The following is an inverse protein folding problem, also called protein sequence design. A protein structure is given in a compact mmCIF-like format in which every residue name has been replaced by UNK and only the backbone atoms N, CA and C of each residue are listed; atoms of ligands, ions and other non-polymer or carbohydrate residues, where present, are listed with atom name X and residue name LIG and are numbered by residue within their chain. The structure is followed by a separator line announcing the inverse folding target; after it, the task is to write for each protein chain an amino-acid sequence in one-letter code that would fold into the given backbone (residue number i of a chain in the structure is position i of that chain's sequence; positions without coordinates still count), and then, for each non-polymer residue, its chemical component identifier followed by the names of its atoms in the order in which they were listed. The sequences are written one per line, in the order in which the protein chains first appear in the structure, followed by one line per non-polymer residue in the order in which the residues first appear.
data_IF_877452518076
#
_entry.id   IF_877452518076
#
_cell.length_a   1.000
_cell.length_b   1.000
_cell.length_c   1.000
_cell.angle_alpha   90.00
_cell.angle_beta   90.00
_cell.angle_gamma   90.00
#
_symmetry.space_group_name_H-M   'P 1'
#
loop_
_entity.id
_entity.type
_entity.pdbx_description
1 polymer ?
#
# COMPACT_ATOMS: atom_id res chain seq x y z
N UNK A 1 -24.15 -62.91 36.79
CA UNK A 1 -23.76 -61.68 37.19
C UNK A 1 -22.10 -61.54 37.28
N UNK A 2 -21.32 -60.73 37.21
CA UNK A 2 -21.64 -59.59 36.51
C UNK A 2 -20.46 -58.85 35.32
N UNK A 3 -20.93 -58.53 34.52
CA UNK A 3 -19.88 -57.27 33.23
C UNK A 3 -19.28 -56.26 34.01
N UNK A 4 -18.18 -56.57 34.25
CA UNK A 4 -17.09 -55.03 34.90
C UNK A 4 -16.60 -54.29 33.71
N UNK A 5 -17.55 -53.24 33.39
CA UNK A 5 -17.27 -52.40 32.13
C UNK A 5 -15.75 -51.88 32.67
N UNK A 6 -14.82 -51.87 32.03
CA UNK A 6 -13.59 -50.78 32.20
C UNK A 6 -13.99 -49.27 31.44
N UNK A 7 -14.11 -48.51 32.01
CA UNK A 7 -14.17 -47.30 31.61
C UNK A 7 -13.04 -46.91 31.36
N UNK A 8 -12.11 -46.47 30.54
CA UNK A 8 -11.14 -45.84 30.18
C UNK A 8 -11.87 -44.45 29.42
N UNK A 9 -11.16 -43.36 30.27
CA UNK A 9 -11.62 -42.11 30.68
C UNK A 9 -10.15 -41.41 29.68
N UNK A 10 -10.62 -41.89 28.23
CA UNK A 10 -9.60 -40.56 27.57
C UNK A 10 -10.11 -39.09 27.98
N UNK A 11 -9.21 -38.37 28.58
CA UNK A 11 -8.99 -37.03 28.92
C UNK A 11 -8.28 -36.45 27.90
N UNK A 12 -8.92 -36.22 26.94
CA UNK A 12 -8.27 -35.13 25.58
C UNK A 12 -8.36 -33.82 26.11
N UNK A 13 -6.97 -33.52 26.84
CA UNK A 13 -6.61 -32.30 26.79
C UNK A 13 -6.75 -31.48 25.49
N UNK A 14 -7.65 -30.92 25.00
CA UNK A 14 -7.81 -29.77 24.07
C UNK A 14 -6.58 -28.76 24.21
N UNK A 15 -5.40 -28.81 24.40
CA UNK A 15 -4.46 -28.22 24.46
C UNK A 15 -4.80 -26.62 23.32
N UNK A 16 -5.98 -26.35 23.35
CA UNK A 16 -6.31 -25.01 22.30
C UNK A 16 -5.50 -23.73 22.47
N UNK A 17 -4.01 -23.87 21.83
CA UNK A 17 -3.20 -22.71 21.33
C UNK A 17 -4.00 -21.91 20.85
N UNK A 18 -4.94 -21.38 21.44
CA UNK A 18 -5.29 -20.00 20.97
C UNK A 18 -3.96 -18.96 20.77
N UNK A 19 -3.74 -19.01 20.06
CA UNK A 19 -2.79 -17.61 19.39
C UNK A 19 -3.50 -16.29 20.47
N UNK A 20 -2.70 -16.14 21.24
CA UNK A 20 -2.99 -14.80 22.02
C UNK A 20 -2.98 -13.76 21.31
N UNK A 21 -3.88 -13.30 20.44
CA UNK A 21 -3.99 -12.21 19.65
C UNK A 21 -3.48 -11.00 20.81
N UNK A 22 -2.41 -10.54 20.35
CA UNK A 22 -2.03 -9.07 21.29
C UNK A 22 -3.21 -7.72 20.76
N UNK A 23 -3.48 -7.20 21.16
CA UNK A 23 -4.30 -5.60 21.51
C UNK A 23 -3.90 -5.09 21.52
N UNK A 24 -3.74 -4.43 19.94
CA UNK A 24 -2.51 -3.51 19.12
C UNK A 24 -3.82 -2.17 19.83
N UNK A 25 -3.41 -1.29 20.29
CA UNK A 25 -3.99 0.15 20.80
C UNK A 25 -3.14 0.79 19.48
N UNK A 26 -3.98 1.55 18.81
CA UNK A 26 -4.08 2.34 17.50
C UNK A 26 -3.99 4.01 17.57
N UNK A 27 -3.42 4.01 18.98
CA UNK A 27 -3.49 5.24 20.02
C UNK A 27 -1.64 6.16 19.66
N UNK A 28 -1.56 6.17 18.24
CA UNK A 28 -0.30 6.89 17.76
C UNK A 28 -0.27 8.24 17.69
N UNK A 29 0.34 9.03 18.07
CA UNK A 29 0.66 10.62 18.03
C UNK A 29 1.20 11.04 16.68
N UNK A 30 1.84 10.28 15.91
CA UNK A 30 2.35 10.61 14.48
C UNK A 30 2.48 9.16 13.76
N UNK A 31 1.83 9.75 12.09
CA UNK A 31 2.02 8.82 11.47
C UNK A 31 3.44 9.29 10.06
N UNK A 32 4.04 7.89 9.96
CA UNK A 32 5.50 8.88 9.07
C UNK A 32 5.12 7.73 7.46
N UNK A 33 4.65 7.86 6.82
CA UNK A 33 4.61 6.86 5.41
C UNK A 33 5.28 7.11 4.44
N UNK A 34 6.00 5.75 4.17
CA UNK A 34 6.92 5.71 2.80
C UNK A 34 6.16 4.85 1.75
N UNK A 35 6.06 4.77 0.67
CA UNK A 35 5.59 3.94 -0.52
C UNK A 35 5.59 4.93 -1.45
N UNK A 36 4.88 3.78 -2.72
CA UNK A 36 4.91 4.06 -3.82
C UNK A 36 3.21 5.02 -4.25
N UNK A 37 2.63 4.86 -5.51
CA UNK A 37 1.69 5.36 -5.60
C UNK A 37 0.34 5.20 -5.07
N UNK A 38 0.34 3.72 -4.12
CA UNK A 38 -0.82 3.40 -3.38
C UNK A 38 -0.84 3.97 -2.02
N UNK A 39 0.48 4.63 -1.67
CA UNK A 39 -0.06 6.02 -0.41
C UNK A 39 0.61 6.99 -1.11
N UNK A 40 0.88 7.57 -2.15
CA UNK A 40 1.25 9.21 -2.57
C UNK A 40 0.11 9.66 -2.06
N UNK A 41 0.44 10.97 -1.34
CA UNK A 41 -0.55 11.70 -1.38
C UNK A 41 -0.57 12.95 -1.53
N UNK A 42 0.17 13.10 -3.12
CA UNK A 42 0.86 14.39 -3.72
C UNK A 42 2.52 14.27 -4.10
N UNK A 43 3.21 13.31 -3.76
CA UNK A 43 4.77 14.00 -3.45
C UNK A 43 5.30 14.07 -4.93
N UNK A 44 4.90 12.64 -5.75
CA UNK A 44 5.66 12.79 -7.06
C UNK A 44 4.86 13.98 -7.81
N UNK A 45 3.43 14.05 -7.98
CA UNK A 45 2.79 15.69 -8.45
C UNK A 45 3.94 16.95 -8.32
N UNK A 46 3.87 17.68 -6.71
CA UNK A 46 4.77 18.43 -6.02
C UNK A 46 6.37 18.61 -6.54
N UNK A 47 7.00 17.02 -6.67
CA UNK A 47 8.37 17.00 -6.89
C UNK A 47 8.41 17.12 -8.03
N UNK A 48 7.44 16.43 -9.28
CA UNK A 48 7.57 16.71 -10.76
C UNK A 48 7.41 17.99 -11.03
N UNK A 49 6.60 18.77 -10.19
CA UNK A 49 6.02 20.08 -10.84
C UNK A 49 4.55 19.99 -11.72
N UNK A 50 3.66 18.76 -11.60
CA UNK A 50 2.25 18.43 -12.80
C UNK A 50 0.93 18.28 -11.51
N UNK A 51 -0.06 18.39 -11.82
CA UNK A 51 -1.20 17.84 -11.83
C UNK A 51 -1.69 16.95 -12.04
N UNK A 52 -2.68 16.31 -11.36
CA UNK A 52 -3.48 14.91 -11.51
C UNK A 52 -4.55 15.78 -12.30
N UNK A 53 -4.77 15.40 -13.25
CA UNK A 53 -5.92 15.83 -14.37
C UNK A 53 -7.52 14.68 -13.50
N UNK A 54 -8.15 15.49 -13.34
CA UNK A 54 -9.64 14.80 -13.18
C UNK A 54 -10.11 13.84 -14.26
N UNK A 55 -10.37 12.74 -13.81
CA UNK A 55 -11.54 12.63 -12.59
C UNK A 55 -10.64 11.91 -11.63
N UNK A 56 -9.57 12.04 -11.49
CA UNK A 56 -8.93 11.55 -9.98
C UNK A 56 -9.42 12.25 -8.73
N UNK A 57 -9.88 12.00 -7.50
CA UNK A 57 -10.46 12.60 -6.71
C UNK A 57 -11.98 12.53 -7.00
N UNK A 58 -12.58 12.62 -7.80
CA UNK A 58 -14.29 12.77 -7.95
C UNK A 58 -15.09 12.10 -6.96
N UNK A 59 -14.57 11.07 -6.05
CA UNK A 59 -15.69 10.35 -5.16
C UNK A 59 -15.46 10.74 -3.79
N UNK A 60 -14.45 11.20 -3.24
CA UNK A 60 -14.15 11.78 -2.10
C UNK A 60 -13.80 13.28 -1.92
N UNK A 61 -12.69 13.58 -2.56
CA UNK A 61 -12.27 15.07 -2.48
C UNK A 61 -12.91 16.24 -3.65
N UNK A 62 -13.57 15.67 -4.71
CA UNK A 62 -14.50 16.24 -5.55
C UNK A 62 -13.43 17.41 -6.59
N UNK A 63 -11.63 16.57 -6.36
CA UNK A 63 -11.05 17.77 -7.05
C UNK A 63 -9.74 16.32 -6.57
N UNK A 64 -9.31 16.53 -7.83
CA UNK A 64 -7.63 16.12 -8.25
C UNK A 64 -6.72 16.50 -6.70
N UNK A 65 -5.96 15.33 -5.81
CA UNK A 65 -5.10 15.60 -4.75
C UNK A 65 -3.63 15.13 -4.70
N UNK A 66 -3.51 14.64 -6.11
CA UNK A 66 -2.30 14.18 -5.84
C UNK A 66 -2.52 12.71 -5.27
N UNK A 67 -3.64 11.96 -5.34
CA UNK A 67 -3.71 10.33 -5.12
C UNK A 67 -4.06 9.81 -6.56
N UNK A 68 -3.30 8.99 -7.12
CA UNK A 68 -4.18 7.99 -8.18
C UNK A 68 -4.61 7.32 -7.66
N UNK A 69 -6.06 7.66 -7.37
CA UNK A 69 -7.45 7.36 -7.21
C UNK A 69 -8.78 8.51 -7.49
N UNK A 70 -9.69 7.50 -7.65
CA UNK A 70 -10.68 8.53 -7.41
C UNK A 70 -11.50 8.99 -6.24
N UNK A 71 -10.50 8.24 -5.30
CA UNK A 71 -10.79 9.33 -3.61
C UNK A 71 -9.74 8.61 -2.59
N UNK A 72 -10.10 8.32 -1.42
CA UNK A 72 -8.68 8.11 -0.87
C UNK A 72 -8.56 6.66 -1.29
N UNK A 73 -7.10 6.78 -0.43
CA UNK A 73 -6.23 5.53 -0.68
C UNK A 73 -6.27 4.58 0.84
N UNK A 74 -5.57 3.39 0.71
CA UNK A 74 -5.72 2.82 1.96
C UNK A 74 -5.16 3.55 3.26
N UNK A 75 -3.91 4.22 3.21
CA UNK A 75 -3.20 4.78 4.05
C UNK A 75 -4.39 5.65 4.82
N UNK A 76 -5.66 6.80 3.72
CA UNK A 76 -6.56 7.33 4.55
C UNK A 76 -7.54 6.87 5.06
N UNK A 77 -7.86 5.50 4.98
CA UNK A 77 -8.80 4.83 5.63
C UNK A 77 -8.03 4.32 6.96
N UNK A 78 -6.72 4.64 6.67
CA UNK A 78 -6.12 3.79 8.77
C UNK A 78 -6.05 5.20 9.04
N UNK A 79 -5.74 6.41 8.46
CA UNK A 79 -5.41 7.39 9.19
C UNK A 79 -7.16 8.26 9.61
N UNK A 80 -8.29 7.72 9.07
CA UNK A 80 -9.30 7.77 9.65
C UNK A 80 -9.52 6.60 10.93
N UNK A 81 -9.02 5.44 10.97
CA UNK A 81 -9.50 4.77 11.89
C UNK A 81 -8.86 5.26 13.01
N UNK A 82 -7.49 5.94 13.06
CA UNK A 82 -6.87 6.46 13.84
C UNK A 82 -7.00 7.58 14.44
N UNK A 83 -8.69 8.21 14.22
CA UNK A 83 -8.85 9.90 14.49
C UNK A 83 -7.58 10.76 14.18
N UNK A 84 -7.05 9.88 13.09
CA UNK A 84 -5.75 11.12 13.08
C UNK A 84 -6.33 11.85 11.37
N UNK A 85 -5.48 13.18 10.99
CA UNK A 85 -5.68 13.63 9.73
C UNK A 85 -4.97 13.21 8.99
N UNK A 86 -5.36 13.35 7.30
CA UNK A 86 -4.84 13.16 6.62
C UNK A 86 -3.57 13.65 5.96
N UNK A 87 -2.69 12.94 5.83
CA UNK A 87 -1.51 12.89 5.45
C UNK A 87 -0.96 13.88 4.85
N UNK A 88 0.08 14.92 4.79
CA UNK A 88 0.25 15.90 4.17
C UNK A 88 2.10 15.34 3.13
N UNK A 89 1.80 15.67 1.87
CA UNK A 89 3.21 14.89 0.93
C UNK A 89 4.09 16.11 1.51
N UNK A 90 5.63 15.07 1.63
CA UNK A 90 6.30 15.66 2.21
C UNK A 90 6.88 17.34 1.33
N UNK A 91 7.27 17.21 -0.24
CA UNK A 91 7.11 18.06 -1.14
C UNK A 91 5.98 19.08 -1.42
N UNK A 92 5.05 19.06 -1.00
CA UNK A 92 4.37 20.06 -0.84
C UNK A 92 4.43 21.45 -0.22
N UNK A 93 4.53 22.88 -0.41
CA UNK A 93 5.05 23.96 -0.05
C UNK A 93 3.94 24.70 -0.22
N UNK A 94 2.92 25.01 -0.42
CA UNK A 94 1.83 26.26 0.01
C UNK A 94 0.70 26.40 0.16
N UNK A 95 -0.06 26.44 1.40
CA UNK A 95 -1.34 26.57 1.49
C UNK A 95 -2.30 25.43 2.58
N UNK A 96 -1.40 24.28 2.86
CA UNK A 96 -2.16 23.14 3.15
C UNK A 96 -1.14 22.37 4.39
N UNK A 97 0.32 22.16 4.27
CA UNK A 97 0.73 21.11 4.65
C UNK A 97 1.13 21.31 6.41
N UNK A 98 -0.11 20.71 7.04
CA UNK A 98 0.61 20.57 8.73
C UNK A 98 0.69 19.18 8.85
N UNK A 99 2.03 19.36 9.49
CA UNK A 99 3.09 17.79 9.66
C UNK A 99 2.78 17.40 11.32
N UNK A 100 2.01 18.19 11.98
CA UNK A 100 1.66 17.69 13.12
C UNK A 100 1.75 16.04 13.78
N UNK A 101 1.15 15.57 12.82
CA UNK A 101 0.75 14.42 12.87
C UNK A 101 0.99 13.55 12.48
N UNK A 102 2.27 14.04 11.52
CA UNK A 102 3.17 13.10 10.60
C UNK A 102 3.29 13.97 9.39
N UNK A 103 3.97 12.73 8.40
CA UNK A 103 4.16 13.12 6.72
C UNK A 103 4.31 11.79 6.27
N UNK A 104 3.83 12.34 5.15
CA UNK A 104 4.05 11.02 4.08
C UNK A 104 5.06 11.50 2.95
N UNK A 105 6.36 10.69 2.77
CA UNK A 105 7.51 10.23 2.06
C UNK A 105 6.59 9.62 0.71
N UNK A 106 5.78 8.83 0.36
CA UNK A 106 5.36 7.93 -0.54
C UNK A 106 5.20 9.04 -1.71
N UNK A 107 5.74 8.29 -2.81
CA UNK A 107 5.68 9.04 -4.07
C UNK A 107 5.77 7.82 -5.25
N UNK A 108 4.39 8.45 -6.67
CA UNK A 108 3.95 6.89 -7.21
C UNK A 108 5.29 6.78 -7.81
N UNK A 109 5.16 5.56 -8.30
CA UNK A 109 6.03 4.93 -9.31
C UNK A 109 7.54 4.96 -8.76
N UNK A 110 7.91 4.81 -6.87
CA UNK A 110 9.03 4.49 -6.59
C UNK A 110 9.16 2.99 -6.16
N UNK A 111 10.63 2.82 -6.29
CA UNK A 111 10.73 1.31 -6.12
C UNK A 111 11.79 1.39 -5.03
N UNK A 112 12.14 0.35 -4.52
CA UNK A 112 13.26 0.60 -3.14
C UNK A 112 14.64 0.32 -3.86
N UNK A 113 14.57 -0.23 -4.93
CA UNK A 113 15.96 -0.19 -5.40
C UNK A 113 16.30 1.55 -6.08
N UNK A 114 17.05 2.05 -5.76
CA UNK A 114 17.89 3.10 -6.63
C UNK A 114 17.32 3.37 -7.82
N UNK A 115 16.87 4.54 -8.07
CA UNK A 115 16.35 4.84 -9.33
C UNK A 115 17.57 5.30 -10.84
N UNK A 116 17.15 5.08 -11.61
CA UNK A 116 18.04 5.00 -13.09
C UNK A 116 17.36 6.16 -13.76
N UNK A 117 18.26 6.14 -15.08
CA UNK A 117 17.92 6.62 -15.78
C UNK A 117 16.41 6.66 -16.82
N UNK A 118 16.08 5.43 -16.40
CA UNK A 118 14.91 4.83 -16.88
C UNK A 118 14.12 4.80 -16.00
N UNK A 119 13.83 5.11 -14.68
CA UNK A 119 12.64 4.72 -13.68
C UNK A 119 12.00 5.99 -13.87
N UNK A 120 10.65 5.57 -13.56
CA UNK A 120 9.26 6.19 -13.89
C UNK A 120 9.31 7.37 -12.78
N UNK A 121 9.86 7.56 -11.35
CA UNK A 121 10.18 8.20 -10.29
C UNK A 121 11.39 8.03 -9.77
N UNK A 122 12.45 9.24 -9.72
CA UNK A 122 13.49 9.29 -8.82
C UNK A 122 13.34 9.28 -7.47
N UNK A 123 12.17 9.07 -6.90
CA UNK A 123 11.69 9.08 -4.90
C UNK A 123 11.87 7.66 -4.67
N UNK A 124 12.91 6.90 -5.18
CA UNK A 124 13.54 5.83 -4.33
C UNK A 124 13.11 5.72 -2.75
N UNK A 125 13.07 4.51 -2.24
CA UNK A 125 13.00 4.35 -1.05
C UNK A 125 14.40 4.96 -0.21
N UNK A 126 15.57 4.34 -0.90
CA UNK A 126 16.23 5.17 -0.16
C UNK A 126 16.21 7.13 -0.38
N UNK A 127 15.78 7.42 -1.23
CA UNK A 127 15.40 9.13 -1.01
C UNK A 127 14.31 9.18 -0.07
N UNK A 128 13.19 8.56 0.08
CA UNK A 128 12.10 8.85 0.41
C UNK A 128 13.03 8.99 2.46
N UNK A 129 13.89 7.97 2.63
CA UNK A 129 14.38 7.88 3.77
C UNK A 129 15.07 9.30 4.35
N UNK A 130 15.67 9.59 3.07
CA UNK A 130 16.66 10.26 3.35
C UNK A 130 15.84 11.68 3.67
N UNK A 131 15.19 12.26 3.21
CA UNK A 131 13.50 12.97 3.00
C UNK A 131 13.13 12.89 4.49
N UNK A 132 12.65 11.59 5.21
CA UNK A 132 12.61 11.94 6.53
C UNK A 132 13.55 12.44 7.32
N UNK A 133 14.87 11.44 7.24
CA UNK A 133 15.93 12.00 7.85
C UNK A 133 16.06 13.63 7.97
N UNK A 134 15.88 14.54 6.49
CA UNK A 134 16.23 15.79 6.49
C UNK A 134 14.94 16.53 7.29
N UNK A 135 13.71 15.89 7.03
CA UNK A 135 12.45 16.04 7.59
C UNK A 135 12.55 16.41 9.37
N UNK A 136 13.44 15.44 9.90
CA UNK A 136 12.99 15.07 10.93
C UNK A 136 14.38 16.01 12.10
N UNK A 137 15.42 16.11 11.25
CA UNK A 137 16.50 17.47 11.67
C UNK A 137 15.98 18.72 11.53
N UNK A 138 15.52 19.25 10.79
CA UNK A 138 14.24 20.55 9.98
C UNK A 138 13.74 20.36 11.73
N UNK A 139 12.88 19.99 11.92
CA UNK A 139 12.09 19.31 13.04
C UNK A 139 12.15 20.12 14.44
N UNK A 140 13.61 19.01 14.70
CA UNK A 140 14.35 19.52 15.75
C UNK A 140 15.15 20.98 15.88
N UNK A 141 15.54 21.18 14.50
CA UNK A 141 16.40 22.64 14.74
C UNK A 141 15.14 23.74 15.33
N UNK A 142 13.86 23.43 14.71
CA UNK A 142 12.63 24.22 14.98
C UNK A 142 12.27 24.01 16.15
N UNK A 143 11.89 23.36 16.65
CA UNK A 143 11.56 23.14 17.86
C UNK A 143 12.83 23.55 18.77
N UNK A 144 13.93 23.49 18.59
CA UNK A 144 14.83 24.07 19.76
C UNK A 144 14.90 25.94 19.48
N UNK A 145 14.23 26.42 18.32
CA UNK A 145 13.44 27.56 18.50
C UNK A 145 12.78 28.39 19.26
N UNK A 146 11.84 27.09 20.16
CA UNK A 146 10.90 27.73 21.11
C UNK A 146 9.48 26.87 20.48
N UNK A 147 8.31 27.50 21.20
CA UNK A 147 7.17 26.61 21.12
C UNK A 147 6.37 27.36 19.55
N UNK A 148 6.74 28.48 18.91
CA UNK A 148 6.22 28.56 18.09
C UNK A 148 5.69 27.56 17.15
N UNK A 149 6.15 26.42 16.65
CA UNK A 149 6.20 25.55 15.38
C UNK A 149 5.35 24.36 15.92
N UNK A 150 5.24 24.61 17.30
CA UNK A 150 4.48 22.93 17.85
C UNK A 150 3.20 22.94 17.29
N UNK A 151 2.48 23.36 16.82
CA UNK A 151 0.91 23.78 16.12
C UNK A 151 1.11 23.01 14.67
N UNK A 152 2.67 23.16 14.33
CA UNK A 152 2.96 22.74 12.61
C UNK A 152 3.52 21.74 12.42
N UNK A 153 4.82 20.84 13.48
CA UNK A 153 5.57 20.17 13.24
C UNK A 153 5.33 18.98 14.51
N UNK A 154 5.50 17.86 14.41
CA UNK A 154 5.71 16.92 15.17
C UNK A 154 6.14 17.19 16.62
N UNK A 155 6.03 16.79 17.72
CA UNK A 155 6.89 16.81 18.71
C UNK A 155 8.24 15.35 18.59
N UNK A 156 9.07 16.39 19.70
CA UNK A 156 10.40 15.13 19.73
C UNK A 156 10.34 13.66 19.87
N UNK A 157 9.79 13.12 21.11
CA UNK A 157 8.74 12.19 21.20
C UNK A 157 8.03 11.58 20.37
N UNK A 158 7.18 12.47 19.28
CA UNK A 158 6.58 11.49 18.54
C UNK A 158 7.24 10.45 17.49
N UNK A 159 8.56 10.85 17.10
CA UNK A 159 9.40 10.49 16.35
C UNK A 159 9.45 8.79 16.41
N UNK A 160 9.97 8.89 17.93
CA UNK A 160 10.13 7.14 18.71
C UNK A 160 8.46 6.54 18.76
N UNK A 161 7.24 7.56 19.30
CA UNK A 161 6.64 6.79 19.01
C UNK A 161 5.62 6.14 18.52
N UNK A 162 5.73 7.13 17.09
CA UNK A 162 4.46 7.47 15.69
C UNK A 162 4.80 6.05 15.20
N UNK A 163 3.82 5.67 14.15
CA UNK A 163 4.14 4.62 13.09
C UNK A 163 4.68 4.76 12.14
N UNK A 164 5.53 3.86 11.85
CA UNK A 164 6.34 3.93 10.59
C UNK A 164 5.39 2.98 9.24
N UNK A 165 5.18 3.46 8.31
CA UNK A 165 4.23 2.63 7.13
C UNK A 165 4.96 2.67 6.09
N UNK A 166 4.84 1.36 5.72
CA UNK A 166 5.52 0.98 4.25
C UNK A 166 4.51 0.22 3.11
N UNK A 167 4.30 0.75 2.09
CA UNK A 167 3.96 -0.08 1.04
C UNK A 167 4.29 0.30 -0.60
N UNK A 168 5.39 -0.41 -0.56
CA UNK A 168 6.56 -0.12 -1.67
C UNK A 168 7.23 -1.52 -1.70
N UNK A 169 8.13 -1.55 -3.14
CA UNK A 169 8.28 -3.01 -4.18
C UNK A 169 7.70 -3.54 -4.90
N UNK A 170 6.33 -3.43 -5.27
CA UNK A 170 5.54 -3.53 -6.18
C UNK A 170 6.02 -2.80 -7.32
N UNK A 171 6.91 -2.39 -7.95
CA UNK A 171 7.41 -1.38 -8.65
C UNK A 171 8.78 -2.12 -9.15
N UNK A 172 9.32 -2.40 -8.63
CA UNK A 172 10.25 -2.92 -8.60
C UNK A 172 10.39 -4.50 -9.42
N UNK A 173 9.50 -5.05 -9.31
CA UNK A 173 8.75 -6.05 -10.29
C UNK A 173 8.47 -5.99 -11.30
N UNK A 174 7.47 -4.83 -11.27
CA UNK A 174 6.64 -4.32 -12.61
C UNK A 174 7.21 -3.90 -13.13
N UNK A 175 8.44 -3.08 -13.05
CA UNK A 175 9.05 -2.24 -13.64
C UNK A 175 10.39 -3.56 -14.69
N UNK A 176 10.86 -4.31 -13.94
CA UNK A 176 12.02 -5.84 -14.71
C UNK A 176 10.89 -6.85 -15.35
N UNK A 177 9.83 -6.59 -15.39
CA UNK A 177 9.09 -7.47 -16.55
C UNK A 177 9.03 -7.14 -18.13
N UNK A 178 9.37 -5.63 -17.90
CA UNK A 178 9.61 -4.73 -19.53
C UNK A 178 10.78 -5.65 -20.29
N UNK A 179 11.81 -6.07 -19.11
CA UNK A 179 12.96 -6.05 -20.05
C UNK A 179 13.66 -7.49 -19.32
N UNK A 180 13.08 -8.19 -18.48
CA UNK A 180 13.47 -9.60 -17.91
C UNK A 180 12.61 -10.38 -17.90
N UNK A 181 13.42 -11.50 -17.90
CA UNK A 181 12.76 -12.98 -17.63
C UNK A 181 12.49 -13.05 -16.09
N UNK A 182 10.84 -14.21 -15.81
CA UNK A 182 10.72 -14.59 -14.43
C UNK A 182 11.95 -14.99 -13.66
N UNK A 183 12.77 -15.60 -13.98
CA UNK A 183 13.78 -16.28 -13.37
C UNK A 183 14.97 -14.96 -12.73
N UNK A 184 15.09 -14.37 -14.03
CA UNK A 184 16.16 -12.74 -14.13
C UNK A 184 15.30 -12.43 -12.61
N UNK A 185 14.08 -11.50 -12.21
CA UNK A 185 13.66 -11.01 -11.22
C UNK A 185 13.58 -11.40 -9.74
N UNK A 186 13.21 -13.17 -10.01
CA UNK A 186 13.53 -13.99 -8.98
C UNK A 186 14.36 -13.81 -8.05
N UNK A 187 16.05 -13.81 -9.10
CA UNK A 187 17.62 -14.06 -8.61
C UNK A 187 17.11 -12.08 -8.02
N UNK A 188 16.47 -11.41 -8.21
CA UNK A 188 17.12 -9.99 -8.25
C UNK A 188 16.02 -9.63 -6.74
N UNK A 189 14.82 -10.26 -6.19
CA UNK A 189 14.31 -9.90 -4.89
C UNK A 189 15.15 -9.68 -3.70
N UNK A 190 16.56 -10.73 -3.33
CA UNK A 190 17.34 -10.92 -2.22
C UNK A 190 18.13 -9.42 -2.38
N UNK A 191 18.10 -7.90 -3.55
CA UNK A 191 18.72 -6.90 -3.71
C UNK A 191 17.88 -6.01 -3.03
N UNK A 192 16.72 -6.14 -3.71
CA UNK A 192 15.67 -5.56 -3.38
C UNK A 192 15.40 -5.56 -1.96
N UNK A 193 15.45 -6.60 -1.12
CA UNK A 193 15.26 -6.76 0.50
C UNK A 193 16.55 -6.08 1.19
N UNK A 194 17.85 -6.59 1.06
CA UNK A 194 18.62 -5.56 1.19
C UNK A 194 18.23 -4.43 1.32
N UNK A 195 18.22 -3.82 0.17
CA UNK A 195 18.33 -2.22 0.25
C UNK A 195 16.79 -1.63 1.37
N UNK A 196 15.78 -2.46 0.93
CA UNK A 196 14.74 -2.47 2.19
C UNK A 196 15.21 -2.68 3.62
N UNK A 197 15.74 -3.49 3.75
CA UNK A 197 16.28 -3.67 5.18
C UNK A 197 16.82 -2.34 5.77
N UNK A 198 18.11 -2.10 4.84
CA UNK A 198 19.26 -0.79 5.18
C UNK A 198 18.39 0.16 5.44
N UNK A 199 16.89 0.58 4.39
CA UNK A 199 16.27 1.75 4.81
C UNK A 199 15.59 1.92 6.21
N UNK A 200 15.33 0.68 6.46
CA UNK A 200 14.48 -0.24 8.03
C UNK A 200 15.71 0.31 9.14
N UNK A 201 16.45 0.03 8.93
CA UNK A 201 17.93 0.38 9.56
C UNK A 201 18.01 1.75 10.21
N UNK A 202 18.15 2.55 9.31
CA UNK A 202 18.23 3.84 9.24
C UNK A 202 17.07 4.73 9.98
N UNK A 203 16.05 4.09 9.61
CA UNK A 203 14.98 4.45 10.14
C UNK A 203 14.59 4.49 11.96
N UNK A 204 15.00 3.24 12.41
CA UNK A 204 15.26 2.52 13.49
C UNK A 204 16.57 3.16 14.31
N UNK A 205 17.95 3.41 13.09
CA UNK A 205 18.58 4.31 14.45
C UNK A 205 18.43 5.99 14.40
N UNK A 206 17.46 6.21 13.59
CA UNK A 206 16.53 7.58 13.92
C UNK A 206 15.67 7.70 14.80
N UNK A 207 15.42 6.65 15.99
CA UNK A 207 14.75 6.00 17.06
C UNK A 207 13.28 5.92 16.57
N UNK A 208 13.09 5.22 15.50
CA UNK A 208 11.67 4.55 14.91
C UNK A 208 11.49 3.12 15.71
N UNK A 209 10.60 2.78 15.81
CA UNK A 209 10.06 1.89 16.87
C UNK A 209 9.01 0.98 16.40
N UNK A 210 7.66 1.18 15.80
CA UNK A 210 7.00 0.74 15.32
C UNK A 210 6.86 0.69 13.88
N UNK A 211 7.09 -0.36 13.41
CA UNK A 211 6.86 -0.64 11.85
C UNK A 211 6.16 -1.30 11.11
N UNK A 212 5.37 -0.60 10.16
CA UNK A 212 4.18 -1.41 10.05
C UNK A 212 4.11 -1.86 7.94
N UNK A 213 4.58 -2.74 7.46
CA UNK A 213 5.08 -3.32 6.76
C UNK A 213 3.39 -4.03 5.58
N UNK A 214 3.09 -3.48 4.59
CA UNK A 214 2.68 -4.22 3.73
C UNK A 214 3.54 -4.66 2.45
N UNK A 215 3.17 -6.02 2.72
CA UNK A 215 3.61 -6.82 1.42
C UNK A 215 2.86 -6.16 0.09
N UNK A 216 3.19 -7.08 -1.03
CA UNK A 216 3.24 -6.60 -2.47
C UNK A 216 1.59 -6.91 -2.14
N UNK A 217 1.03 -6.52 -3.84
CA UNK A 217 -0.14 -6.69 -4.29
C UNK A 217 -0.51 -8.11 -5.43
N UNK A 218 -1.42 -8.88 -5.71
CA UNK A 218 -1.58 -9.76 -7.19
C UNK A 218 -1.47 -8.71 -8.46
N UNK A 219 0.29 -8.11 -8.47
CA UNK A 219 0.58 -7.64 -9.56
C UNK A 219 0.04 -8.43 -10.86
N UNK A 220 -0.13 -9.85 -11.31
CA UNK A 220 -0.59 -9.63 -12.42
C UNK A 220 -1.77 -9.42 -12.82
N UNK A 221 -2.85 -9.54 -11.75
CA UNK A 221 -4.31 -9.14 -11.46
C UNK A 221 -4.36 -7.48 -12.30
N UNK A 222 -3.19 -6.56 -11.96
CA UNK A 222 -3.44 -5.45 -12.58
C UNK A 222 -3.64 -5.03 -14.09
N UNK A 223 -5.31 -4.42 -14.51
CA UNK A 223 -5.54 -4.26 -15.99
C UNK A 223 -4.40 -4.03 -17.11
N UNK A 224 -3.23 -3.05 -16.57
CA UNK A 224 -2.04 -2.72 -17.74
C UNK A 224 -1.19 -4.40 -17.53
N UNK A 225 -0.88 -4.92 -16.89
CA UNK A 225 -0.12 -6.00 -17.01
C UNK A 225 -0.98 -7.09 -17.67
N UNK A 226 -2.39 -7.22 -17.50
CA UNK A 226 -2.81 -8.19 -18.24
C UNK A 226 -3.23 -7.95 -19.58
N UNK A 227 -3.26 -6.34 -20.04
CA UNK A 227 -3.33 -5.65 -21.13
C UNK A 227 -2.01 -6.47 -22.11
N UNK A 228 -0.79 -6.14 -21.53
CA UNK A 228 0.30 -5.76 -21.92
C UNK A 228 1.05 -7.55 -21.73
N UNK A 229 1.01 -8.24 -20.85
CA UNK A 229 1.85 -9.74 -20.74
C UNK A 229 0.75 -10.81 -20.41
N UNK A 230 -0.98 -10.35 -20.65
CA UNK A 230 -1.88 -11.62 -20.80
C UNK A 230 -2.34 -11.90 -22.20
N UNK A 231 -1.73 -11.35 -23.81
CA UNK A 231 -2.27 -11.72 -24.57
C UNK A 231 -1.88 -13.28 -24.84
N UNK A 232 -0.98 -13.81 -24.30
CA UNK A 232 -1.21 -15.68 -24.86
C UNK A 232 -1.84 -16.18 -23.44
N UNK A 233 -2.95 -17.02 -23.49
CA UNK A 233 -4.06 -17.16 -22.25
C UNK A 233 -3.28 -18.51 -21.69
N UNK A 234 -2.30 -18.99 -22.31
CA UNK A 234 -1.71 -19.83 -21.42
C UNK A 234 -0.62 -19.37 -20.18
N UNK A 235 -0.41 -18.57 -20.78
CA UNK A 235 0.25 -17.52 -18.96
C UNK A 235 -0.91 -16.98 -17.91
N UNK A 236 -2.30 -17.11 -18.19
CA UNK A 236 -3.04 -16.09 -17.65
C UNK A 236 -3.35 -17.41 -16.31
N UNK A 237 -3.72 -17.14 -14.98
CA UNK A 237 -4.38 -18.22 -13.87
C UNK A 237 -5.83 -18.26 -14.05
N UNK A 238 -6.72 -18.65 -13.61
CA UNK A 238 -7.97 -19.03 -13.34
C UNK A 238 -8.77 -17.70 -13.32
N UNK A 239 -8.15 -16.85 -12.74
CA UNK A 239 -8.89 -15.48 -12.34
C UNK A 239 -8.79 -14.47 -13.54
N UNK A 240 -7.72 -14.94 -14.69
CA UNK A 240 -7.32 -14.10 -15.90
C UNK A 240 -6.29 -13.17 -15.54
N UNK A 241 -5.66 -13.70 -14.39
CA UNK A 241 -4.23 -12.82 -14.18
C UNK A 241 -2.98 -13.45 -14.38
N UNK A 242 -1.76 -12.00 -14.79
CA UNK A 242 -0.84 -12.79 -15.15
C UNK A 242 0.01 -13.49 -14.35
N UNK A 243 0.45 -15.16 -14.60
CA UNK A 243 0.81 -16.14 -13.45
C UNK A 243 2.22 -15.62 -13.29
N UNK A 244 2.89 -15.12 -14.01
CA UNK A 244 4.51 -15.04 -14.10
C UNK A 244 4.67 -13.30 -13.08
N UNK A 245 4.16 -12.59 -13.17
CA UNK A 245 4.07 -11.87 -12.04
C UNK A 245 2.93 -12.03 -11.12
N UNK A 246 2.30 -12.39 -11.14
CA UNK A 246 2.05 -13.31 -9.38
C UNK A 246 3.23 -13.98 -8.62
N UNK A 247 3.80 -14.76 -9.24
CA UNK A 247 4.94 -16.20 -8.64
C UNK A 247 5.92 -14.78 -8.02
N UNK A 248 6.36 -14.02 -9.34
CA UNK A 248 7.41 -12.98 -8.21
C UNK A 248 6.68 -12.38 -7.34
N UNK A 249 5.63 -11.75 -7.02
CA UNK A 249 5.05 -11.06 -6.37
C UNK A 249 5.01 -11.75 -5.02
N UNK A 250 4.30 -13.24 -4.79
CA UNK A 250 4.34 -13.96 -4.34
C UNK A 250 5.57 -14.27 -3.69
N UNK A 251 6.66 -14.80 -4.31
CA UNK A 251 8.36 -15.31 -3.56
C UNK A 251 8.54 -13.46 -3.15
N UNK A 252 8.63 -12.75 -3.24
CA UNK A 252 9.26 -11.10 -2.88
C UNK A 252 8.45 -10.93 -1.67
N UNK A 253 6.74 -11.23 -1.67
CA UNK A 253 6.12 -11.25 -0.10
C UNK A 253 6.69 -12.35 0.99
N UNK A 254 6.94 -13.50 0.21
CA UNK A 254 7.32 -14.82 1.61
C UNK A 254 8.67 -14.52 1.83
N UNK A 255 10.07 -13.84 1.18
CA UNK A 255 11.03 -13.05 1.71
C UNK A 255 11.01 -12.04 2.31
N UNK A 256 9.97 -11.19 2.12
CA UNK A 256 9.83 -9.87 2.76
C UNK A 256 9.13 -10.67 4.63
N UNK A 257 8.48 -11.64 4.48
CA UNK A 257 7.97 -11.51 5.38
C UNK A 257 8.69 -12.21 6.29
N UNK A 258 9.43 -13.44 6.11
CA UNK A 258 11.01 -13.46 6.67
C UNK A 258 11.77 -12.57 7.42
N UNK A 259 12.05 -11.77 6.31
CA UNK A 259 12.83 -10.44 6.37
C UNK A 259 12.19 -9.72 8.06
N UNK A 260 11.06 -9.69 7.86
CA UNK A 260 10.51 -8.74 9.29
C UNK A 260 10.51 -9.84 10.42
N UNK A 261 10.64 -10.85 10.14
CA UNK A 261 10.91 -12.05 11.07
C UNK A 261 12.03 -11.75 11.92
N UNK A 262 12.66 -11.59 11.17
CA UNK A 262 14.37 -11.45 11.18
C UNK A 262 14.84 -10.09 12.20
N UNK A 263 13.94 -8.86 11.81
CA UNK A 263 13.95 -7.67 11.80
C UNK A 263 13.38 -7.81 13.46
N UNK A 264 12.07 -8.50 13.58
CA UNK A 264 11.70 -8.49 15.40
C UNK A 264 12.93 -9.27 16.07
N UNK A 265 13.50 -10.27 15.99
CA UNK A 265 14.59 -10.72 16.46
C UNK A 265 15.41 -10.01 16.78
N UNK A 266 16.05 -8.84 15.48
CA UNK A 266 17.12 -8.13 15.76
C UNK A 266 16.61 -6.62 16.39
N UNK A 267 15.32 -6.43 16.47
CA UNK A 267 15.03 -4.88 17.14
C UNK A 267 13.92 -5.36 18.05
N UNK A 268 14.71 -5.85 19.36
CA UNK A 268 13.54 -6.87 20.67
C UNK A 268 13.04 -5.11 20.84
N UNK A 269 13.27 -3.94 20.95
CA UNK A 269 12.40 -2.39 21.95
C UNK A 269 11.70 -1.83 20.83
N UNK A 270 11.35 -3.03 19.24
CA UNK A 270 10.44 -2.15 18.19
C UNK A 270 9.60 -2.98 18.03
N UNK A 271 8.22 -2.69 17.82
CA UNK A 271 6.87 -3.47 17.49
C UNK A 271 7.06 -3.44 15.71
N UNK A 272 6.81 -4.39 14.82
CA UNK A 272 7.10 -4.96 13.53
C UNK A 272 6.16 -5.40 13.19
N UNK A 273 4.83 -5.30 12.12
CA UNK A 273 3.71 -5.51 12.21
C UNK A 273 4.13 -5.95 10.73
N UNK A 274 3.80 -7.18 10.42
CA UNK A 274 3.83 -7.66 8.39
C UNK A 274 2.56 -7.49 8.26
N UNK A 275 2.03 -7.17 6.99
CA UNK A 275 0.36 -7.03 6.73
C UNK A 275 -0.18 -7.55 5.25
N UNK A 276 -0.42 -9.23 4.77
CA UNK A 276 -0.64 -9.81 3.86
C UNK A 276 -1.32 -8.58 3.22
N UNK A 277 -1.45 -7.90 1.99
CA UNK A 277 -2.23 -7.21 1.45
C UNK A 277 -2.79 -8.17 0.61
N UNK A 278 -1.87 -8.59 -0.07
CA UNK A 278 -1.67 -9.32 -0.92
C UNK A 278 -3.38 -10.75 -1.45
N UNK A 279 -3.29 -11.47 0.03
CA UNK A 279 -4.05 -12.28 0.09
C UNK A 279 -5.97 -11.04 -0.02
N UNK A 280 -5.34 -9.87 0.61
CA UNK A 280 -6.72 -9.89 0.77
C UNK A 280 -7.26 -8.87 -0.81
N UNK A 281 -6.49 -8.30 -1.18
CA UNK A 281 -6.89 -7.44 -2.48
C UNK A 281 -7.12 -8.94 -3.81
N UNK A 282 -6.32 -10.44 -3.31
CA UNK A 282 -6.67 -11.15 -4.47
C UNK A 282 -7.95 -11.93 -4.11
N UNK A 283 -8.23 -12.16 -2.88
CA UNK A 283 -9.24 -12.16 -2.40
C UNK A 283 -10.57 -11.60 -2.50
N UNK A 284 -10.41 -10.14 -2.49
CA UNK A 284 -11.46 -9.18 -3.20
C UNK A 284 -11.71 -9.60 -4.64
N UNK A 285 -10.52 -9.67 -5.57
CA UNK A 285 -10.64 -10.02 -7.12
C UNK A 285 -11.16 -11.38 -6.98
N UNK A 286 -10.95 -12.33 -6.76
CA UNK A 286 -11.84 -13.36 -6.73
C UNK A 286 -13.48 -13.46 -6.36
N UNK A 287 -13.86 -12.83 -5.69
CA UNK A 287 -14.86 -12.57 -5.30
C UNK A 287 -15.74 -11.23 -4.95
N UNK A 288 -15.52 -11.16 -6.37
CA UNK A 288 -15.27 -9.52 -6.21
C UNK A 288 -17.12 -9.26 -5.94
N UNK A 289 -17.78 -10.16 -6.92
CA UNK A 289 -19.48 -9.58 -7.02
C UNK A 289 -19.85 -10.30 -5.72
N UNK A 290 -19.35 -11.46 -4.66
CA UNK A 290 -19.45 -11.53 -3.05
C UNK A 290 -19.94 -9.43 -2.25
N UNK A 291 -18.61 -8.88 -2.87
CA UNK A 291 -18.77 -7.41 -2.08
C UNK A 291 -19.22 -5.92 -2.63
N UNK A 292 -19.99 -6.67 -3.82
CA UNK A 292 -20.97 -5.54 -4.70
C UNK A 292 -19.89 -5.09 -5.81
N UNK A 293 -18.70 -5.68 -6.22
CA UNK A 293 -18.04 -4.99 -6.96
C UNK A 293 -18.61 -6.13 -8.67
N UNK A 294 -18.56 -5.32 -9.72
CA UNK A 294 -19.14 -6.15 -10.94
C UNK A 294 -17.70 -6.23 -11.91
N UNK A 295 -16.66 -5.62 -11.29
CA UNK A 295 -15.76 -5.43 -13.17
C UNK A 295 -13.85 -5.52 -11.74
N UNK A 296 -13.35 -6.56 -11.73
CA UNK A 296 -12.39 -7.04 -11.06
C UNK A 296 -11.10 -6.65 -11.38
N UNK A 297 -11.30 -6.54 -12.81
CA UNK A 297 -10.10 -6.24 -13.42
C UNK A 297 -10.12 -5.05 -14.58
N UNK A 298 -11.18 -4.87 -15.07
CA UNK A 298 -11.45 -3.92 -16.22
C UNK A 298 -11.43 -2.38 -15.19
N UNK A 299 -10.40 -1.55 -16.03
CA UNK A 299 -10.10 -0.23 -15.17
C UNK A 299 -11.68 0.76 -15.83
N UNK A 300 -11.72 1.28 -14.54
CA UNK A 300 -13.19 2.28 -14.51
C UNK A 300 -12.81 3.37 -15.39
N UNK A 301 -11.50 4.02 -15.17
CA UNK A 301 -10.75 5.27 -15.68
C UNK A 301 -10.07 4.67 -17.03
N UNK A 302 -10.30 4.98 -18.27
CA UNK A 302 -9.55 4.28 -19.31
C UNK A 302 -9.80 4.62 -20.87
N UNK A 303 -9.53 4.22 -21.36
CA UNK A 303 -9.95 3.73 -22.90
C UNK A 303 -9.34 2.89 -23.60
N UNK A 304 -10.40 2.17 -24.60
CA UNK A 304 -10.44 0.83 -25.47
C UNK A 304 -11.49 0.17 -25.59
N UNK A 305 -12.15 0.08 -24.20
CA UNK A 305 -13.57 -0.74 -23.88
C UNK A 305 -13.31 -1.71 -23.34
N UNK A 306 -14.29 -2.82 -23.08
CA UNK A 306 -14.07 -3.59 -22.80
C UNK A 306 -12.82 -4.54 -23.32
N UNK A 307 -12.52 -5.66 -22.96
CA UNK A 307 -13.20 -6.14 -21.62
C UNK A 307 -11.37 -5.44 -20.51
N UNK A 308 -10.85 -4.63 -20.72
CA UNK A 308 -9.87 -4.39 -20.08
C UNK A 308 -10.08 -3.18 -19.97
N UNK A 309 -11.00 -1.91 -20.87
CA UNK A 309 -10.92 -0.47 -21.01
C UNK A 309 -9.54 0.42 -20.47
N UNK A 310 -7.84 -0.51 -21.29
CA UNK A 310 -6.93 0.51 -20.90
C UNK A 310 -6.13 0.44 -21.94
N UNK A 311 -5.72 1.34 -22.27
CA UNK A 311 -4.69 1.88 -23.60
C UNK A 311 -3.53 2.97 -22.79
N UNK A 312 -1.89 2.12 -22.93
CA UNK A 312 -1.04 2.77 -22.07
C UNK A 312 -0.54 3.87 -22.67
N UNK A 313 -0.89 3.99 -23.97
CA UNK A 313 -0.51 5.64 -24.60
C UNK A 313 -1.39 6.97 -23.95
N UNK A 314 -2.76 6.83 -22.93
CA UNK A 314 -3.52 7.33 -22.72
C UNK A 314 -3.67 7.41 -21.14
N UNK A 315 -3.12 7.93 -20.32
CA UNK A 315 -3.63 8.02 -18.65
C UNK A 315 -4.80 8.27 -18.54
N UNK A 316 -5.90 8.25 -17.55
CA UNK A 316 -7.04 8.22 -16.94
C UNK A 316 -6.94 10.21 -16.75
N UNK A 317 -7.97 11.12 -17.57
CA UNK A 317 -8.99 11.96 -17.20
C UNK A 317 -7.67 12.60 -18.74
N UNK A 318 -6.84 12.18 -19.52
CA UNK A 318 -6.00 13.03 -20.20
C UNK A 318 -6.70 12.82 -21.46
N UNK A 319 -7.02 13.86 -22.87
CA UNK A 319 -7.24 13.90 -24.27
C UNK A 319 -6.15 14.00 -24.87
N UNK A 320 -6.14 13.16 -25.34
CA UNK A 320 -4.73 12.96 -26.78
C UNK A 320 -5.39 12.96 -28.73
N UNK A 321 -4.43 12.75 -29.46
CA UNK A 321 -4.82 12.50 -30.57
C UNK A 321 -4.04 11.30 -30.64
N UNK A 322 -4.72 10.17 -30.70
CA UNK A 322 -4.80 8.66 -31.37
C UNK A 322 -5.03 8.37 -32.52
N UNK A 323 -4.17 7.86 -33.66
CA UNK A 323 -4.94 7.49 -34.99
C UNK A 323 -5.14 8.35 -35.23
N UNK A 324 -5.17 9.53 -35.29
CA UNK A 324 -5.81 11.37 -36.15
C UNK A 324 -6.62 11.37 -35.09
N UNK A 325 -7.54 10.77 -34.72
CA UNK A 325 -8.76 11.16 -33.74
C UNK A 325 -8.52 11.59 -32.34
N UNK A 326 -9.17 12.84 -31.82
CA UNK A 326 -8.96 13.35 -30.21
C UNK A 326 -9.69 12.68 -29.73
N UNK A 327 -9.17 12.21 -28.60
CA UNK A 327 -9.58 10.84 -27.53
C UNK A 327 -9.45 11.08 -26.00
N UNK A 328 -10.34 11.05 -25.45
CA UNK A 328 -10.31 11.23 -23.69
C UNK A 328 -10.23 9.96 -22.68
N UNK A 329 -9.55 9.89 -22.41
CA UNK A 329 -9.70 8.39 -21.19
C UNK A 329 -10.88 9.22 -19.97
N UNK A 330 -11.76 8.15 -20.09
CA UNK A 330 -12.79 8.69 -19.10
C UNK A 330 -12.97 7.64 -17.92
N UNK A 331 -13.61 8.05 -16.76
CA UNK A 331 -13.72 7.05 -15.79
C UNK A 331 -15.53 6.59 -16.18
N UNK A 332 -15.27 5.52 -15.51
CA UNK A 332 -17.08 4.78 -15.67
C UNK A 332 -18.22 5.70 -14.73
N UNK A 333 -19.64 5.28 -15.28
CA UNK A 333 -20.50 6.07 -14.13
C UNK A 333 -20.36 5.83 -12.73
N UNK A 334 -20.39 4.34 -12.47
CA UNK A 334 -20.08 4.08 -10.97
C UNK A 334 -19.16 3.64 -10.89
N UNK A 335 -18.10 3.97 -10.05
CA UNK A 335 -16.57 3.96 -9.90
C UNK A 335 -16.62 2.54 -7.98
N UNK A 336 -17.85 2.51 -7.48
CA UNK A 336 -17.90 1.92 -6.70
C UNK A 336 -18.55 0.26 -7.10
N UNK A 337 -18.61 -0.35 -8.55
CA UNK A 337 -19.13 -1.24 -8.80
C UNK A 337 -17.35 -2.06 -9.44
N UNK A 338 -16.21 -1.15 -9.53
CA UNK A 338 -14.79 -1.27 -10.02
C UNK A 338 -14.25 -1.53 -9.14
N UNK A 339 -13.47 -2.71 -8.91
CA UNK A 339 -12.02 -2.73 -8.19
C UNK A 339 -10.92 -2.06 -8.81
N UNK A 340 -10.14 -2.13 -10.12
CA UNK A 340 -9.45 -1.52 -10.51
C UNK A 340 -9.90 0.36 -11.00
N UNK A 341 -9.11 1.45 -10.94
CA UNK A 341 -9.39 2.60 -11.40
C UNK A 341 -8.67 3.08 -12.70
N UNK A 342 -7.39 2.76 -13.03
CA UNK A 342 -6.91 3.04 -14.01
C UNK A 342 -6.15 2.66 -14.39
N UNK A 343 -6.30 1.02 -14.25
CA UNK A 343 -5.42 0.17 -15.00
C UNK A 343 -4.33 -0.53 -13.68
N UNK A 344 -3.52 0.65 -13.32
CA UNK A 344 -2.69 0.38 -11.59
C UNK A 344 -3.33 0.56 -10.56
N UNK A 345 -4.23 1.59 -10.18
CA UNK A 345 -4.34 1.75 -8.79
C UNK A 345 -5.58 1.49 -8.90
N UNK A 346 -6.54 1.14 -7.44
CA UNK A 346 -7.43 0.55 -7.08
C UNK A 346 -8.30 1.25 -6.61
N UNK A 347 -9.78 1.76 -7.45
CA UNK A 347 -11.08 2.52 -6.68
C UNK A 347 -11.00 2.69 -5.03
N UNK A 348 -11.39 4.06 -5.01
CA UNK A 348 -11.86 4.24 -3.44
C UNK A 348 -12.49 3.22 -2.56
N UNK A 349 -13.74 2.57 -3.74
CA UNK A 349 -14.55 1.82 -2.89
C UNK A 349 -13.80 0.18 -2.39
N UNK A 350 -12.59 -0.29 -3.22
CA UNK A 350 -11.60 -1.29 -3.03
C UNK A 350 -11.01 -0.67 -1.98
N UNK A 351 -10.00 0.53 -2.22
CA UNK A 351 -9.42 0.42 -1.12
C UNK A 351 -9.95 0.83 0.68
N UNK A 352 -11.18 0.90 0.25
CA UNK A 352 -12.18 0.76 1.91
C UNK A 352 -12.63 -0.27 1.87
N UNK A 353 -12.49 -1.11 1.43
CA UNK A 353 -13.08 -2.26 1.62
C UNK A 353 -11.41 -2.97 2.29
N UNK A 354 -10.12 -3.09 1.54
CA UNK A 354 -8.83 -3.95 1.32
C UNK A 354 -8.77 -3.30 3.03
N UNK A 355 -9.02 -1.92 3.28
CA UNK A 355 -8.36 -0.98 4.69
C UNK A 355 -9.45 -1.61 6.10
N UNK A 356 -10.38 -2.17 5.68
CA UNK A 356 -11.76 -2.89 6.25
C UNK A 356 -10.84 -4.40 6.87
N UNK A 357 -10.52 -4.93 6.12
CA UNK A 357 -10.13 -6.26 6.14
C UNK A 357 -8.51 -6.04 6.74
N UNK A 358 -7.81 -5.01 6.80
CA UNK A 358 -6.85 -4.80 7.39
C UNK A 358 -7.05 -4.72 8.78
N UNK A 359 -7.96 -3.65 9.03
CA UNK A 359 -8.04 -3.63 10.42
C UNK A 359 -8.68 -4.69 10.88
N UNK A 360 -8.81 -5.95 10.34
CA UNK A 360 -9.33 -7.45 11.60
C UNK A 360 -8.16 -7.69 11.92
N UNK A 361 -6.79 -6.92 11.57
CA UNK A 361 -5.78 -7.66 12.09
C UNK A 361 -5.83 -9.18 12.19
N UNK A 362 -6.23 -9.91 10.83
CA UNK A 362 -6.41 -11.49 10.31
C UNK A 362 -5.51 -11.65 9.63
N UNK A 363 -4.57 -10.34 9.00
CA UNK A 363 -3.80 -10.40 7.84
C UNK A 363 -2.42 -9.78 8.27
N UNK A 364 -2.71 -9.85 9.78
CA UNK A 364 -1.47 -8.88 10.15
C UNK A 364 -0.50 -10.04 10.88
N UNK A 365 1.47 -10.24 10.82
CA UNK A 365 1.57 -10.89 11.47
C UNK A 365 3.17 -10.25 12.29
N UNK A 366 2.61 -9.76 13.77
CA UNK A 366 1.62 -10.93 14.45
C UNK A 366 0.47 -10.39 14.43
N UNK A 367 -0.73 -10.97 14.67
CA UNK A 367 -1.92 -11.29 14.55
C UNK A 367 -2.50 -10.27 15.65
N UNK A 368 -3.36 -9.03 15.64
CA UNK A 368 -4.00 -8.35 16.59
C UNK A 368 -5.42 -8.33 16.56
N UNK A 369 -6.21 -8.01 17.76
CA UNK A 369 -7.29 -8.14 17.62
C UNK A 369 -7.78 -6.24 18.01
N UNK A 370 -8.38 -5.50 17.13
CA UNK A 370 -8.78 -4.44 17.75
C UNK A 370 -9.08 -3.90 18.58
N UNK A 371 -9.58 -3.05 19.53
CA UNK A 371 -10.33 -2.17 20.54
C UNK A 371 -10.78 -1.06 19.70
N UNK A 372 -11.15 -1.42 18.39
CA UNK A 372 -12.07 -0.41 17.64
C UNK A 372 -12.84 0.26 17.97
N UNK A 373 -13.31 1.56 18.88
CA UNK A 373 -14.44 1.76 19.43
C UNK A 373 -16.10 1.66 18.21
N UNK A 374 -15.33 1.51 17.13
CA UNK A 374 -16.30 1.61 16.65
C UNK A 374 -16.21 0.70 14.90
N UNK A 375 -17.55 0.32 14.44
CA UNK A 375 -17.23 -0.60 13.11
C UNK A 375 -17.30 0.80 12.57
N UNK A 376 -16.54 0.59 11.62
CA UNK A 376 -16.44 1.22 10.04
C UNK A 376 -17.89 1.15 9.52
N UNK A 377 -18.23 2.36 9.45
CA UNK A 377 -19.71 2.44 8.53
C UNK A 377 -19.57 2.40 7.00
N UNK A 378 -19.48 1.22 6.87
CA UNK A 378 -19.21 0.33 5.54
C UNK A 378 -20.64 1.48 5.16
N UNK A 379 -20.76 2.52 4.21
CA UNK A 379 -21.56 3.00 3.57
C UNK A 379 -21.54 1.84 2.62
N UNK A 380 -22.32 0.78 2.16
CA UNK A 380 -22.46 0.47 0.87
C UNK A 380 -23.71 1.06 0.43
#
# INVERSE_FOLDING_TARGET
MARRKIALQVFILLSILSSVANSIDFNYPSVFNFGDSNSDTGDLAAGLGFLLDPPNGQIYFKTPTGRFCDGRLIVDFLMDAMELPFLNAYLDSVGVPNFRKGCNFAAAGSSILPATATSVSPFSFGVQVNQFLRFKARVLELLAKGKRFDRYVPAEDYFQKGLYMFDIGQNDLAGAFYSKTLDQIVASIPNILVEFETGIKKLYDQGGRNFWIHNTGPLGCLTQNVAKFGTDPSKLDELGCVSGHNQAAKLLNLQLHALTKKLQGQYADSNITYVDIYTIKSNLIANYSRYGFEQPIMACCGYGGPPLNYDSRISCGQTKVLNGTSVTAKACSDSTEYVNWDGIHYSEAANQYISSQILTGKFSDPPFSDRMPFLLNLKF
#
